data_IF_687617334460
#
_entry.id   IF_687617334460
#
_cell.length_a   1.000
_cell.length_b   1.000
_cell.length_c   1.000
_cell.angle_alpha   90.00
_cell.angle_beta   90.00
_cell.angle_gamma   90.00
#
_symmetry.space_group_name_H-M   'P 1'
#
loop_
_entity.id
_entity.type
_entity.pdbx_description
1 polymer ?
#
# COMPACT_ATOMS: atom_id res chain seq x y z
N UNK A 1 33.12 63.84 -52.71
CA UNK A 1 32.87 62.53 -53.19
C UNK A 1 32.32 62.05 -51.57
N UNK A 2 31.22 61.71 -51.33
CA UNK A 2 31.19 61.21 -49.88
C UNK A 2 30.36 59.68 -50.20
N UNK A 3 31.32 58.48 -49.63
CA UNK A 3 30.82 56.81 -50.09
C UNK A 3 29.70 57.11 -48.93
N UNK A 4 29.04 56.37 -49.10
CA UNK A 4 27.35 55.85 -48.42
C UNK A 4 27.47 54.52 -48.03
N UNK A 5 27.74 54.29 -46.26
CA UNK A 5 27.90 52.56 -45.95
C UNK A 5 26.44 52.42 -45.58
N UNK A 6 26.31 51.39 -46.30
CA UNK A 6 24.54 50.77 -45.80
C UNK A 6 25.34 49.30 -45.08
N UNK A 7 24.68 49.49 -43.70
CA UNK A 7 24.62 48.09 -43.08
C UNK A 7 23.71 47.08 -43.04
N UNK A 8 24.43 46.23 -43.75
CA UNK A 8 23.53 45.00 -43.34
C UNK A 8 23.11 44.16 -42.49
N UNK A 9 21.87 44.08 -42.27
CA UNK A 9 21.38 43.38 -41.34
C UNK A 9 21.17 42.25 -41.16
N UNK A 10 22.38 41.03 -40.79
CA UNK A 10 21.89 39.88 -40.36
C UNK A 10 21.02 39.31 -39.38
N UNK A 11 19.55 39.03 -39.90
CA UNK A 11 18.34 38.26 -39.34
C UNK A 11 18.98 37.27 -38.74
N UNK A 12 19.60 36.68 -37.85
CA UNK A 12 19.25 35.06 -37.30
C UNK A 12 18.47 34.69 -36.95
N UNK A 13 17.53 33.95 -37.76
CA UNK A 13 16.28 33.12 -37.12
C UNK A 13 17.14 32.09 -36.38
N UNK A 14 17.16 32.02 -35.12
CA UNK A 14 17.01 31.17 -33.66
C UNK A 14 15.69 29.98 -33.92
N UNK A 15 16.00 29.16 -34.77
CA UNK A 15 15.33 28.07 -34.46
C UNK A 15 15.13 27.15 -33.56
N UNK A 16 14.43 27.69 -31.94
CA UNK A 16 13.99 26.61 -30.83
C UNK A 16 13.60 25.55 -31.34
N UNK A 17 14.34 24.42 -31.44
CA UNK A 17 14.03 23.50 -31.33
C UNK A 17 13.26 23.15 -29.72
N UNK A 18 11.68 23.39 -29.52
CA UNK A 18 11.55 22.64 -28.73
C UNK A 18 11.90 21.54 -28.34
N UNK A 19 12.49 20.73 -27.63
CA UNK A 19 12.39 19.23 -27.40
C UNK A 19 11.80 18.87 -26.72
N UNK A 20 10.24 17.96 -27.41
CA UNK A 20 9.41 17.30 -26.88
C UNK A 20 10.10 16.06 -25.87
N UNK A 21 10.07 16.67 -24.73
CA UNK A 21 10.42 15.94 -23.70
C UNK A 21 9.52 14.36 -23.55
N UNK A 22 10.35 13.42 -24.09
CA UNK A 22 9.66 12.11 -24.26
C UNK A 22 9.43 11.89 -23.42
N UNK A 23 7.50 12.06 -23.38
CA UNK A 23 7.12 11.22 -22.01
C UNK A 23 7.11 10.32 -21.08
N UNK A 24 7.89 10.11 -20.33
CA UNK A 24 8.14 9.07 -19.25
C UNK A 24 7.08 8.22 -19.71
N UNK A 25 8.09 7.13 -19.69
CA UNK A 25 6.66 5.91 -19.27
C UNK A 25 5.82 5.68 -18.37
N UNK A 26 4.92 5.18 -17.90
CA UNK A 26 4.33 4.85 -16.59
C UNK A 26 3.56 3.64 -17.04
N UNK A 27 4.04 2.90 -15.47
CA UNK A 27 3.29 1.35 -15.37
C UNK A 27 2.91 1.06 -14.05
N UNK A 28 2.14 0.37 -14.10
CA UNK A 28 1.02 -0.62 -13.12
C UNK A 28 2.17 -1.74 -12.32
N UNK A 29 2.03 -1.96 -11.24
CA UNK A 29 2.58 -3.07 -11.12
C UNK A 29 1.73 -4.13 -9.83
N UNK A 30 1.27 -4.58 -10.68
CA UNK A 30 -0.07 -5.71 -9.93
C UNK A 30 0.51 -6.69 -9.00
N UNK A 31 -0.07 -7.02 -7.79
CA UNK A 31 0.64 -7.92 -7.17
C UNK A 31 -0.86 -8.38 -6.95
N UNK A 32 -0.74 -10.12 -7.77
CA UNK A 32 -2.04 -10.77 -7.66
C UNK A 32 -1.89 -12.48 -7.42
N UNK A 33 -2.93 -13.12 -7.53
CA UNK A 33 -3.03 -14.54 -7.16
C UNK A 33 -3.77 -14.74 -7.98
N UNK A 34 -3.97 -16.11 -8.57
CA UNK A 34 -5.02 -16.94 -8.69
C UNK A 34 -6.62 -17.06 -8.39
N UNK A 35 -7.48 -16.81 -8.72
CA UNK A 35 -8.60 -16.83 -7.88
C UNK A 35 -9.44 -18.06 -7.58
N UNK A 36 -8.73 -18.94 -8.21
CA UNK A 36 -9.22 -20.66 -7.82
C UNK A 36 -8.44 -20.96 -6.89
N UNK A 37 -7.29 -20.55 -6.71
CA UNK A 37 -5.93 -21.12 -6.05
C UNK A 37 -5.46 -22.60 -6.31
N UNK A 38 -5.02 -22.48 -8.11
CA UNK A 38 -4.81 -23.73 -8.76
C UNK A 38 -3.35 -23.05 -9.36
N UNK A 39 -3.39 -22.26 -9.53
CA UNK A 39 -2.12 -21.58 -10.02
C UNK A 39 -1.38 -20.33 -9.51
N UNK A 40 0.27 -20.48 -10.33
CA UNK A 40 1.02 -20.07 -9.63
C UNK A 40 0.84 -18.30 -9.33
N UNK A 41 0.60 -17.99 -7.75
CA UNK A 41 0.61 -16.09 -7.86
C UNK A 41 1.66 -15.47 -9.03
N UNK A 42 1.29 -14.59 -9.21
CA UNK A 42 2.32 -13.38 -9.89
C UNK A 42 2.25 -12.19 -9.92
N UNK A 43 3.29 -10.98 -10.34
CA UNK A 43 3.45 -9.94 -10.50
C UNK A 43 2.85 -9.81 -11.51
N UNK A 44 2.03 -8.66 -12.02
CA UNK A 44 1.59 -8.41 -13.70
C UNK A 44 2.23 -6.33 -13.76
N UNK A 45 2.44 -6.38 -14.94
CA UNK A 45 2.74 -5.19 -15.42
C UNK A 45 1.58 -4.48 -16.41
N UNK A 46 1.12 -3.35 -16.47
CA UNK A 46 0.08 -2.48 -16.62
C UNK A 46 0.48 -1.45 -17.78
N UNK A 47 0.38 -0.96 -19.13
CA UNK A 47 1.06 -0.20 -19.48
C UNK A 47 -0.21 1.12 -19.01
N UNK A 48 0.28 2.07 -18.11
CA UNK A 48 -0.65 3.40 -17.58
C UNK A 48 0.06 4.84 -18.34
N UNK A 49 0.77 4.42 -19.19
CA UNK A 49 1.00 5.60 -20.13
C UNK A 49 -0.01 5.93 -20.89
N UNK A 50 -1.01 7.26 -20.74
CA UNK A 50 -1.94 7.84 -21.47
C UNK A 50 -1.86 8.04 -22.90
N UNK A 51 -0.32 8.32 -23.25
CA UNK A 51 -0.43 8.32 -24.84
C UNK A 51 -0.41 7.43 -25.49
N UNK A 52 0.02 6.57 -24.52
CA UNK A 52 0.40 4.95 -25.21
C UNK A 52 -0.66 4.16 -25.99
N UNK A 53 -0.27 3.40 -27.35
CA UNK A 53 -1.46 2.58 -27.81
C UNK A 53 -1.96 1.64 -26.60
N UNK A 54 -0.86 0.99 -26.20
CA UNK A 54 -1.25 -0.21 -25.03
C UNK A 54 -1.80 0.42 -23.62
N UNK A 55 -2.28 1.72 -23.17
CA UNK A 55 -2.95 2.09 -22.29
C UNK A 55 -3.88 1.26 -21.82
N UNK A 56 -3.77 0.62 -20.74
CA UNK A 56 -4.96 -0.25 -19.90
C UNK A 56 -4.44 -1.67 -20.00
N UNK A 57 -3.23 -2.11 -21.49
CA UNK A 57 -3.41 -3.51 -21.09
C UNK A 57 -2.18 -3.97 -20.76
N UNK A 58 -2.22 -5.14 -20.38
CA UNK A 58 -1.31 -6.16 -19.26
C UNK A 58 0.17 -6.16 -20.29
N UNK A 59 1.02 -5.64 -20.03
CA UNK A 59 2.38 -5.80 -21.31
C UNK A 59 3.32 -7.16 -20.81
N UNK A 60 3.43 -7.30 -19.47
CA UNK A 60 4.35 -8.45 -18.93
C UNK A 60 3.54 -9.17 -17.59
N UNK A 61 3.91 -10.11 -17.39
CA UNK A 61 4.21 -10.75 -15.79
C UNK A 61 5.09 -11.87 -15.70
N UNK A 62 5.30 -12.33 -14.12
CA UNK A 62 6.35 -13.13 -13.89
C UNK A 62 5.63 -13.74 -12.84
N UNK A 63 5.30 -14.97 -12.76
CA UNK A 63 5.34 -15.92 -11.91
C UNK A 63 5.81 -16.54 -10.92
N UNK A 64 5.89 -16.51 -9.22
CA UNK A 64 6.31 -16.71 -8.68
C UNK A 64 6.84 -17.92 -7.88
N UNK A 65 5.66 -19.26 -9.08
CA UNK A 65 6.51 -20.44 -8.40
C UNK A 65 5.59 -21.00 -7.56
N UNK A 66 4.93 -20.26 -6.93
CA UNK A 66 4.21 -20.67 -5.38
C UNK A 66 2.13 -20.64 -5.47
N UNK A 67 2.21 -21.29 -5.16
CA UNK A 67 0.54 -21.10 -5.54
C UNK A 67 -0.27 -20.95 -3.81
N UNK A 68 -1.30 -20.13 -4.53
CA UNK A 68 -2.17 -19.90 -2.93
C UNK A 68 -0.76 -19.56 -1.63
N UNK A 69 -0.05 -18.33 -2.16
CA UNK A 69 0.99 -17.49 -1.09
C UNK A 69 -0.51 -16.35 -0.68
N UNK A 70 -1.37 -16.16 -1.04
CA UNK A 70 -2.22 -15.04 -0.62
C UNK A 70 -1.37 -13.73 -0.81
N UNK A 71 -1.28 -13.28 -2.54
CA UNK A 71 -0.86 -11.59 -2.19
C UNK A 71 -1.27 -11.00 -1.50
N UNK A 72 -0.77 -10.01 -0.89
CA UNK A 72 -1.29 -9.14 -0.18
C UNK A 72 -0.60 -7.84 -0.03
N UNK A 73 0.14 -7.12 0.52
CA UNK A 73 0.76 -6.24 0.51
C UNK A 73 1.72 -5.90 -0.58
N UNK A 74 2.15 -4.76 -1.00
CA UNK A 74 3.43 -3.95 -1.83
C UNK A 74 4.13 -2.79 -0.58
N UNK A 75 5.13 -2.67 -1.01
CA UNK A 75 5.56 -1.29 -0.68
C UNK A 75 4.51 -0.20 -1.48
N UNK A 76 4.18 0.72 -0.76
CA UNK A 76 2.97 2.00 -1.11
C UNK A 76 3.47 2.51 -2.55
N UNK A 77 4.86 2.90 -2.64
CA UNK A 77 5.67 3.51 -3.47
C UNK A 77 6.72 2.65 -4.39
N UNK A 78 6.95 2.88 -5.28
CA UNK A 78 7.94 1.94 -6.32
C UNK A 78 9.26 3.02 -5.68
N UNK A 79 9.96 2.24 -5.14
CA UNK A 79 11.46 2.66 -4.47
C UNK A 79 12.49 3.15 -5.57
N UNK A 80 13.21 3.96 -5.03
CA UNK A 80 14.03 4.83 -6.07
C UNK A 80 15.32 3.10 -7.07
N UNK A 81 15.45 2.43 -6.15
CA UNK A 81 16.09 1.37 -6.34
C UNK A 81 15.40 0.68 -7.87
N UNK A 82 14.15 0.73 -7.99
CA UNK A 82 13.59 -0.19 -8.73
C UNK A 82 13.48 -1.22 -8.32
N UNK A 83 13.36 -1.48 -7.39
CA UNK A 83 13.37 -2.91 -6.73
C UNK A 83 11.92 -2.97 -6.02
N UNK A 84 11.10 -3.85 -6.05
CA UNK A 84 9.83 -3.62 -4.82
C UNK A 84 9.48 -5.05 -3.85
N UNK A 85 9.30 -4.48 -2.87
CA UNK A 85 9.07 -6.26 -2.30
C UNK A 85 7.52 -6.15 -2.18
N UNK A 86 7.10 -7.52 -2.48
CA UNK A 86 5.55 -8.10 -1.67
C UNK A 86 5.65 -8.62 -0.84
N UNK A 87 4.67 -9.05 -0.56
CA UNK A 87 4.48 -10.52 0.52
C UNK A 87 3.06 -11.02 -0.50
N UNK A 88 3.34 -12.65 -0.08
CA UNK A 88 2.39 -14.03 0.27
C UNK A 88 2.09 -14.43 1.56
N UNK A 89 0.81 -13.67 2.18
CA UNK A 89 0.72 -13.69 3.75
C UNK A 89 0.88 -15.01 4.02
N UNK A 90 -0.12 -15.35 3.43
CA UNK A 90 -0.19 -17.32 3.88
C UNK A 90 0.70 -18.14 3.92
N UNK A 91 2.11 -17.60 2.71
CA UNK A 91 3.15 -18.88 2.57
C UNK A 91 4.05 -17.84 3.51
N UNK A 92 3.43 -16.96 4.16
CA UNK A 92 4.76 -15.85 5.23
C UNK A 92 5.84 -15.63 4.38
N UNK A 93 5.57 -15.12 3.41
CA UNK A 93 6.97 -15.15 2.52
C UNK A 93 6.97 -13.55 1.81
N UNK A 94 8.16 -13.14 1.46
CA UNK A 94 8.14 -11.92 0.70
C UNK A 94 9.07 -12.22 -0.11
N UNK A 95 8.70 -11.45 -1.37
CA UNK A 95 9.25 -11.56 -2.84
C UNK A 95 10.34 -10.19 -2.79
N UNK A 96 11.41 -10.04 -4.06
CA UNK A 96 11.97 -8.63 -4.07
C UNK A 96 12.06 -8.79 -5.49
N UNK A 97 11.15 -8.13 -6.50
CA UNK A 97 11.09 -8.03 -8.02
C UNK A 97 12.18 -6.69 -8.34
N UNK A 98 13.01 -7.26 -9.37
CA UNK A 98 13.42 -6.11 -9.97
C UNK A 98 12.48 -5.75 -11.11
N UNK A 99 12.26 -4.05 -10.77
CA UNK A 99 11.60 -4.09 -12.32
C UNK A 99 11.82 -2.12 -12.65
N UNK A 100 13.16 -2.34 -12.44
CA UNK A 100 14.16 -1.56 -13.26
C UNK A 100 13.75 -1.46 -15.16
N UNK A 101 13.53 -2.38 -15.35
CA UNK A 101 13.06 -3.12 -17.15
C UNK A 101 11.36 -3.18 -16.56
N UNK A 102 10.29 -2.97 -16.71
CA UNK A 102 8.87 -3.16 -16.72
C UNK A 102 8.76 -4.04 -17.66
N UNK A 103 8.94 -4.23 -18.56
CA UNK A 103 8.70 -5.14 -19.56
C UNK A 103 9.57 -6.80 -19.61
N UNK A 104 10.42 -6.86 -18.67
CA UNK A 104 11.31 -7.80 -18.08
C UNK A 104 11.69 -7.45 -16.93
N UNK A 105 10.22 -7.74 -16.01
CA UNK A 105 10.25 -8.21 -14.76
C UNK A 105 10.85 -9.75 -14.06
N UNK A 106 11.86 -9.33 -13.20
CA UNK A 106 12.38 -10.79 -12.66
C UNK A 106 12.55 -10.45 -10.95
N UNK A 107 12.60 -11.99 -10.35
CA UNK A 107 12.54 -12.12 -9.31
C UNK A 107 14.40 -12.17 -8.12
N UNK A 108 14.56 -11.33 -8.01
CA UNK A 108 15.90 -10.88 -6.92
C UNK A 108 16.04 -11.90 -6.20
N UNK A 109 15.32 -12.11 -5.29
CA UNK A 109 15.23 -13.20 -4.44
C UNK A 109 14.10 -13.35 -3.18
N UNK A 110 13.80 -14.42 -2.65
CA UNK A 110 12.53 -14.36 -1.57
C UNK A 110 13.02 -14.95 -0.63
N UNK A 111 12.21 -14.50 0.74
CA UNK A 111 12.85 -14.74 2.32
C UNK A 111 11.07 -14.86 2.94
N UNK A 112 11.79 -15.74 4.13
CA UNK A 112 10.20 -16.07 5.51
C UNK A 112 10.46 -14.99 6.30
N UNK A 113 10.75 -15.98 7.68
CA UNK A 113 10.90 -15.63 8.84
C UNK A 113 12.63 -15.10 8.77
N UNK A 114 12.63 -14.04 9.14
CA UNK A 114 13.76 -13.29 9.33
C UNK A 114 13.97 -12.82 11.41
N UNK A 115 15.01 -12.34 11.74
CA UNK A 115 15.43 -12.25 13.28
C UNK A 115 14.84 -13.14 13.97
N UNK A 116 14.09 -14.10 14.01
CA UNK A 116 13.24 -14.85 14.97
C UNK A 116 11.35 -14.56 14.68
N UNK A 117 11.51 -13.74 13.55
CA UNK A 117 9.75 -13.33 13.57
C UNK A 117 9.48 -13.98 11.91
N UNK A 118 8.16 -14.12 11.91
CA UNK A 118 7.52 -14.79 10.72
C UNK A 118 5.92 -13.49 10.50
N UNK A 119 5.74 -14.16 8.67
CA UNK A 119 4.88 -13.14 8.46
C UNK A 119 4.76 -11.78 8.42
N UNK A 120 5.80 -11.39 7.21
CA UNK A 120 6.33 -10.01 7.35
C UNK A 120 4.89 -9.23 6.52
N UNK A 121 4.67 -8.41 7.11
CA UNK A 121 3.87 -7.45 6.41
C UNK A 121 3.78 -6.18 6.15
N UNK A 122 4.36 -5.50 6.54
CA UNK A 122 4.26 -3.87 5.36
C UNK A 122 5.72 -3.41 5.40
N UNK A 123 6.07 -3.16 4.48
CA UNK A 123 7.22 -2.74 4.40
C UNK A 123 7.58 -0.98 3.87
N UNK A 124 8.47 -0.40 4.99
CA UNK A 124 8.48 0.84 4.08
C UNK A 124 10.52 1.26 4.37
N UNK A 125 10.89 2.17 3.70
CA UNK A 125 12.07 2.11 3.37
C UNK A 125 12.45 3.66 4.38
N UNK A 126 13.73 3.26 5.15
CA UNK A 126 14.90 3.93 5.77
C UNK A 126 15.52 4.92 4.63
N UNK A 127 16.07 6.17 5.17
CA UNK A 127 16.77 7.10 4.68
C UNK A 127 17.95 6.50 4.41
N UNK A 128 18.71 5.58 5.16
CA UNK A 128 19.45 5.20 5.14
C UNK A 128 19.70 3.76 4.22
N UNK A 129 18.40 3.72 3.38
CA UNK A 129 18.53 2.40 2.22
C UNK A 129 18.17 0.96 2.83
N UNK A 130 17.43 0.78 4.44
CA UNK A 130 17.39 -0.20 5.25
C UNK A 130 15.60 -0.49 4.81
N UNK A 131 15.23 -1.29 5.43
CA UNK A 131 13.77 -1.59 5.52
C UNK A 131 13.00 -1.97 6.90
N UNK A 132 12.24 -1.02 6.95
CA UNK A 132 11.63 -1.05 8.52
C UNK A 132 10.19 -1.96 8.14
N UNK A 133 10.41 -2.96 8.82
CA UNK A 133 9.11 -4.28 8.56
C UNK A 133 8.24 -4.82 10.02
N UNK A 134 7.13 -4.63 9.66
CA UNK A 134 6.00 -5.19 10.55
C UNK A 134 5.95 -6.92 10.23
N UNK A 135 6.11 -7.43 11.45
CA UNK A 135 6.09 -9.39 11.42
C UNK A 135 4.99 -9.76 12.73
N UNK A 136 3.86 -10.04 11.76
CA UNK A 136 3.01 -10.49 12.81
C UNK A 136 3.21 -11.28 13.79
N UNK A 137 3.88 -12.36 13.64
CA UNK A 137 3.86 -13.52 14.92
C UNK A 137 5.35 -13.65 15.17
N UNK A 138 5.83 -14.17 16.14
CA UNK A 138 7.37 -14.89 16.42
C UNK A 138 7.60 -16.08 15.54
N UNK A 139 8.61 -16.59 14.89
CA UNK A 139 8.99 -17.70 14.43
C UNK A 139 9.09 -18.66 15.17
N UNK A 140 8.20 -19.84 15.04
CA UNK A 140 8.43 -21.24 15.99
C UNK A 140 9.92 -21.74 15.63
N UNK A 141 10.67 -22.43 16.44
CA UNK A 141 11.81 -23.22 16.12
C UNK A 141 11.73 -24.31 15.36
N UNK A 142 12.50 -24.21 14.11
CA UNK A 142 12.29 -25.03 13.29
C UNK A 142 11.04 -25.70 12.26
N UNK A 143 10.43 -24.66 11.77
CA UNK A 143 9.41 -24.32 11.33
C UNK A 143 9.70 -23.00 10.12
N UNK A 144 10.10 -23.51 9.25
CA UNK A 144 10.17 -22.60 7.64
C UNK A 144 8.96 -22.11 7.64
N UNK A 145 8.19 -21.08 7.01
CA UNK A 145 6.85 -20.70 6.18
C UNK A 145 7.02 -22.34 5.00
N UNK A 146 5.67 -22.83 5.18
CA UNK A 146 5.85 -24.11 4.53
C UNK A 146 5.56 -23.39 2.83
N UNK A 147 6.01 -24.28 2.06
CA UNK A 147 5.72 -24.54 0.67
C UNK A 147 5.13 -25.70 1.02
N UNK A 148 3.49 -25.42 1.09
CA UNK A 148 2.70 -26.23 1.01
C UNK A 148 1.10 -25.69 0.69
N UNK A 149 1.36 -26.41 -1.10
CA UNK A 149 0.03 -25.95 -1.47
C UNK A 149 -0.99 -25.96 -1.30
N UNK A 150 -1.28 -26.51 0.38
CA UNK A 150 -2.74 -26.15 1.62
C UNK A 150 -2.92 -24.69 1.19
N UNK A 151 -4.23 -24.83 0.90
CA UNK A 151 -5.21 -23.60 1.08
C UNK A 151 -5.65 -23.46 2.22
N UNK A 152 -4.98 -24.22 3.88
CA UNK A 152 -5.30 -23.46 5.20
C UNK A 152 -3.85 -23.42 5.23
N UNK A 153 -3.69 -22.46 6.12
CA UNK A 153 -2.80 -21.18 6.91
C UNK A 153 -2.76 -22.39 8.16
N UNK A 154 -1.67 -22.89 7.84
CA UNK A 154 -0.99 -23.24 9.60
C UNK A 154 -0.10 -22.13 10.02
N UNK A 155 -0.90 -21.18 10.44
CA UNK A 155 -0.43 -20.22 11.46
C UNK A 155 0.32 -21.18 12.99
N UNK A 156 1.67 -20.97 13.21
CA UNK A 156 2.26 -21.06 14.20
C UNK A 156 1.12 -21.46 15.52
N UNK A 157 1.11 -22.90 16.13
CA UNK A 157 0.29 -23.16 17.27
C UNK A 157 1.08 -22.41 18.69
N UNK A 158 -0.54 -21.58 18.90
CA UNK A 158 0.11 -20.79 19.63
C UNK A 158 0.69 -19.12 19.69
N UNK A 159 0.35 -18.81 19.01
CA UNK A 159 0.39 -17.53 18.36
C UNK A 159 1.57 -16.84 19.38
N UNK A 160 2.30 -16.25 19.20
CA UNK A 160 3.15 -15.20 19.81
C UNK A 160 3.17 -13.66 19.45
N UNK A 161 3.25 -12.72 19.85
CA UNK A 161 2.83 -11.31 19.28
C UNK A 161 4.28 -10.90 18.69
N UNK A 162 4.39 -10.53 17.80
CA UNK A 162 5.49 -10.29 16.33
C UNK A 162 6.74 -9.21 17.27
N UNK A 163 6.87 -8.19 16.03
CA UNK A 163 7.90 -7.36 16.16
C UNK A 163 8.03 -6.61 14.89
N UNK A 164 8.98 -5.72 15.27
CA UNK A 164 9.55 -4.70 14.19
C UNK A 164 11.00 -5.20 13.52
N UNK A 165 11.19 -5.29 12.42
CA UNK A 165 12.45 -5.90 12.15
C UNK A 165 13.09 -4.65 11.30
N UNK A 166 14.35 -3.99 11.05
CA UNK A 166 14.78 -3.31 9.87
C UNK A 166 16.37 -4.26 9.77
N UNK A 167 16.00 -4.45 8.06
CA UNK A 167 16.83 -5.53 7.23
C UNK A 167 17.06 -4.87 5.97
N UNK A 168 18.14 -5.65 5.52
CA UNK A 168 18.22 -4.82 4.50
C UNK A 168 16.69 -5.09 3.30
N UNK A 169 16.98 -5.30 1.73
CA UNK A 169 15.70 -5.46 1.02
C UNK A 169 15.93 -6.90 0.83
N UNK A 170 17.08 -7.48 0.62
CA UNK A 170 17.07 -9.15 0.89
C UNK A 170 16.69 -9.60 2.04
N UNK A 171 16.08 -9.18 3.21
CA UNK A 171 15.84 -9.98 4.40
C UNK A 171 17.22 -10.03 5.12
N UNK A 172 18.03 -9.52 5.39
CA UNK A 172 19.34 -9.64 6.06
C UNK A 172 19.26 -8.91 7.38
N UNK A 173 18.72 -9.17 8.41
CA UNK A 173 18.23 -8.30 9.44
C UNK A 173 19.59 -7.61 10.29
N UNK A 174 19.48 -6.26 10.58
CA UNK A 174 20.02 -5.42 11.49
C UNK A 174 19.59 -4.91 13.01
N UNK A 175 18.59 -5.17 12.82
CA UNK A 175 18.36 -5.25 14.59
C UNK A 175 16.08 -5.37 14.46
N UNK A 176 15.98 -5.71 16.08
CA UNK A 176 14.54 -6.15 15.70
C UNK A 176 13.82 -5.77 17.22
N UNK A 177 13.04 -5.48 17.40
CA UNK A 177 12.37 -5.44 18.90
C UNK A 177 11.10 -6.15 18.85
N UNK A 178 10.88 -6.38 20.09
CA UNK A 178 9.71 -7.70 20.43
C UNK A 178 8.28 -6.83 20.92
N UNK A 179 7.39 -6.67 20.16
CA UNK A 179 6.09 -5.32 20.09
C UNK A 179 5.20 -6.41 21.72
N UNK A 180 5.68 -7.24 22.45
CA UNK A 180 5.27 -7.65 23.79
C UNK A 180 4.86 -6.21 24.69
N UNK A 181 4.11 -6.15 25.06
CA UNK A 181 3.97 -5.08 26.27
C UNK A 181 3.97 -5.40 27.64
N UNK A 182 4.44 -5.56 28.81
CA UNK A 182 4.14 -6.22 29.66
C UNK A 182 3.55 -5.25 30.62
N UNK A 183 2.95 -4.17 30.61
CA UNK A 183 1.98 -3.47 31.03
C UNK A 183 0.47 -3.57 30.86
N UNK A 184 0.60 -4.53 29.86
CA UNK A 184 -0.80 -4.55 29.31
C UNK A 184 -0.75 -5.95 29.16
N UNK A 185 -1.85 -6.59 29.43
CA UNK A 185 -2.57 -7.76 29.42
C UNK A 185 -3.08 -8.73 28.24
N UNK A 186 -3.18 -7.78 27.23
CA UNK A 186 -3.05 -8.37 25.87
C UNK A 186 -2.47 -9.07 25.24
N UNK A 187 -2.70 -10.47 24.81
CA UNK A 187 -2.10 -11.25 23.72
C UNK A 187 -1.85 -11.05 22.47
N UNK A 188 -2.99 -10.23 22.15
CA UNK A 188 -3.75 -9.86 20.86
C UNK A 188 -2.46 -8.87 19.86
N UNK A 189 -1.32 -8.51 20.65
CA UNK A 189 -0.43 -7.52 19.78
C UNK A 189 0.15 -8.33 18.41
N UNK A 190 -0.23 -8.31 17.19
CA UNK A 190 0.16 -8.60 15.88
C UNK A 190 0.74 -7.26 15.15
N UNK A 191 2.10 -6.84 15.05
CA UNK A 191 2.27 -5.26 14.28
C UNK A 191 2.17 -5.99 13.14
N UNK A 192 1.02 -4.92 12.35
CA UNK A 192 0.05 -4.79 11.38
C UNK A 192 0.84 -3.47 10.31
N UNK A 193 1.04 -2.25 10.63
CA UNK A 193 1.94 -1.35 10.02
C UNK A 193 2.56 -0.50 10.87
N UNK A 194 4.01 0.37 9.94
CA UNK A 194 4.83 0.53 10.54
C UNK A 194 4.59 2.29 10.12
N UNK A 195 5.26 3.22 11.05
CA UNK A 195 5.38 4.54 10.30
C UNK A 195 6.59 5.05 11.01
N UNK A 196 7.14 5.33 10.33
CA UNK A 196 8.72 5.86 10.68
C UNK A 196 8.74 7.09 10.79
N UNK A 197 9.37 7.86 12.07
CA UNK A 197 8.96 9.37 12.15
C UNK A 197 10.02 9.99 12.75
N UNK A 198 11.45 9.80 11.96
CA UNK A 198 13.08 10.22 12.08
C UNK A 198 13.22 11.59 12.70
N UNK A 199 12.32 12.41 12.06
CA UNK A 199 12.83 13.54 13.36
C UNK A 199 12.47 13.31 15.06
N UNK A 200 11.88 12.82 15.34
CA UNK A 200 11.66 12.74 16.90
C UNK A 200 12.07 11.12 17.75
N UNK A 201 12.92 10.48 16.90
CA UNK A 201 13.31 9.42 16.95
C UNK A 201 12.37 8.31 17.57
N UNK A 202 11.28 8.55 16.41
CA UNK A 202 9.90 7.76 16.72
C UNK A 202 9.43 6.78 16.13
N UNK A 203 9.04 5.96 15.67
CA UNK A 203 8.03 4.85 14.97
C UNK A 203 6.40 4.47 15.66
N UNK A 204 5.88 4.38 14.84
CA UNK A 204 4.13 4.60 15.25
C UNK A 204 3.63 3.03 14.28
N UNK A 205 3.85 1.88 14.88
CA UNK A 205 3.04 1.02 14.66
C UNK A 205 1.53 0.42 14.98
N UNK A 206 0.79 0.15 14.60
CA UNK A 206 -0.67 -0.73 14.42
C UNK A 206 -0.34 -2.56 14.38
N UNK A 207 -1.70 -2.61 15.28
CA UNK A 207 -1.71 -3.99 15.63
C UNK A 207 -3.03 -4.78 14.86
N UNK A 208 -3.23 -5.68 13.95
CA UNK A 208 -4.33 -6.05 13.65
C UNK A 208 -3.97 -7.61 12.93
N UNK A 209 -4.22 -8.59 14.38
CA UNK A 209 -4.19 -9.96 13.58
C UNK A 209 -4.79 -10.25 12.40
N UNK A 210 -4.26 -10.62 11.39
CA UNK A 210 -4.28 -10.92 9.80
C UNK A 210 -4.79 -12.55 9.30
N UNK A 211 -5.29 -13.23 10.70
CA UNK A 211 -5.98 -14.37 10.72
C UNK A 211 -7.56 -14.36 10.95
N UNK A 212 -7.41 -14.47 9.33
CA UNK A 212 -9.23 -14.38 9.00
C UNK A 212 -10.01 -14.99 9.75
N UNK A 213 -9.48 -16.76 10.13
CA UNK A 213 -9.89 -17.32 10.65
C UNK A 213 -10.30 -17.24 12.14
N UNK A 214 -9.69 -16.11 12.91
CA UNK A 214 -9.62 -15.98 14.16
C UNK A 214 -10.33 -15.02 14.67
N UNK A 215 -11.32 -14.40 14.13
CA UNK A 215 -12.47 -13.31 14.47
C UNK A 215 -12.86 -13.19 15.94
N UNK A 216 -12.33 -13.69 16.99
CA UNK A 216 -12.38 -12.97 18.32
C UNK A 216 -11.32 -12.25 18.57
N UNK A 217 -10.20 -12.25 18.30
CA UNK A 217 -8.93 -11.53 18.74
C UNK A 217 -9.31 -10.09 17.55
N UNK A 218 -9.82 -9.40 18.63
CA UNK A 218 -10.16 -7.41 18.39
C UNK A 218 -8.50 -6.97 18.82
N UNK A 219 -8.09 -6.70 17.57
CA UNK A 219 -6.64 -5.48 18.34
C UNK A 219 -7.10 -3.92 18.21
N UNK A 220 -6.79 -3.37 19.31
CA UNK A 220 -7.48 -1.95 19.28
C UNK A 220 -6.67 -0.93 19.49
N UNK A 221 -4.72 -1.55 19.64
CA UNK A 221 -4.13 -1.16 20.20
C UNK A 221 -3.28 -0.03 18.83
N UNK A 222 -1.99 1.07 19.30
CA UNK A 222 -1.47 1.59 18.68
C UNK A 222 -0.32 1.54 19.54
N UNK A 223 1.04 1.38 19.02
CA UNK A 223 2.56 1.32 19.54
C UNK A 223 3.35 2.12 19.48
N UNK A 224 3.93 3.07 20.19
CA UNK A 224 4.97 4.12 19.99
C UNK A 224 5.98 3.31 20.25
N UNK A 225 7.33 3.24 19.56
CA UNK A 225 8.31 2.64 19.77
C UNK A 225 9.70 4.08 19.25
N UNK A 226 10.94 3.83 19.89
CA UNK A 226 11.98 4.45 19.82
C UNK A 226 12.52 4.02 18.36
N UNK A 227 12.45 4.49 17.40
CA UNK A 227 13.29 4.05 15.80
C UNK A 227 14.74 4.00 16.26
N UNK A 228 15.70 4.39 17.01
CA UNK A 228 17.23 4.11 17.06
C UNK A 228 17.31 2.74 17.21
N UNK A 229 16.74 2.15 18.09
CA UNK A 229 17.15 0.90 18.57
C UNK A 229 15.71 0.16 18.63
N UNK A 230 14.83 0.46 18.03
CA UNK A 230 13.30 -0.38 18.00
C UNK A 230 13.16 -0.92 19.27
N UNK A 231 12.84 -0.36 20.10
CA UNK A 231 12.30 -0.18 21.62
C UNK A 231 11.22 -0.10 21.66
N UNK A 232 10.55 -0.50 22.33
CA UNK A 232 8.32 -0.40 22.38
C UNK A 232 8.76 0.14 23.66
N UNK A 233 8.01 2.00 23.99
CA UNK A 233 7.94 2.31 24.28
C UNK A 233 6.65 2.59 25.28
N UNK A 234 5.63 2.92 24.68
CA UNK A 234 4.34 2.53 25.07
C UNK A 234 3.03 1.94 23.95
N UNK A 235 2.34 1.18 24.54
CA UNK A 235 1.11 0.61 23.83
C UNK A 235 0.16 1.65 24.23
N UNK A 236 -0.82 2.20 23.11
CA UNK A 236 -2.25 3.03 23.28
C UNK A 236 -3.53 2.59 22.87
N UNK A 237 -4.13 2.55 23.93
CA UNK A 237 -5.42 1.83 23.38
C UNK A 237 -6.40 2.90 22.61
N UNK A 238 -6.93 2.59 21.69
CA UNK A 238 -7.87 3.38 20.72
C UNK A 238 -9.20 3.13 21.93
N UNK A 239 -10.00 4.49 21.90
CA UNK A 239 -11.40 4.57 22.73
C UNK A 239 -12.31 4.40 21.14
N UNK A 240 -13.69 3.52 21.85
CA UNK A 240 -14.88 3.15 21.30
C UNK A 240 -15.22 4.50 20.28
N UNK A 241 -15.66 4.66 19.47
CA UNK A 241 -16.20 5.71 18.74
C UNK A 241 -17.76 5.76 19.19
N UNK A 242 -18.90 6.23 18.45
CA UNK A 242 -20.15 6.55 18.17
C UNK A 242 -20.69 5.00 18.09
N UNK A 243 -20.25 4.01 17.62
CA UNK A 243 -20.91 2.97 16.74
C UNK A 243 -20.08 1.84 18.17
N UNK A 244 -19.68 1.84 18.68
CA UNK A 244 -18.78 1.36 19.93
C UNK A 244 -17.62 0.15 19.19
N UNK A 245 -17.67 -0.12 18.27
CA UNK A 245 -16.38 -0.52 17.53
C UNK A 245 -15.13 0.02 16.52
N UNK A 246 -15.47 1.12 16.43
CA UNK A 246 -14.95 1.49 15.16
C UNK A 246 -13.28 1.73 15.70
N UNK A 247 -13.25 1.50 16.82
CA UNK A 247 -11.60 1.37 17.09
C UNK A 247 -10.68 0.38 17.38
N UNK A 248 -11.56 -0.74 16.59
CA UNK A 248 -11.13 -1.76 16.54
C UNK A 248 -9.94 -2.49 15.05
N UNK A 249 -9.54 -3.20 14.65
CA UNK A 249 -8.34 -3.25 13.70
C UNK A 249 -7.86 -2.65 12.97
N UNK A 250 -6.71 -2.01 13.88
CA UNK A 250 -6.02 -0.86 13.85
C UNK A 250 -5.30 -0.79 12.47
N UNK A 251 -5.42 -0.12 11.13
CA UNK A 251 -4.62 -0.39 10.05
C UNK A 251 -3.66 0.54 10.01
N UNK A 252 -3.42 1.90 8.55
CA UNK A 252 -2.37 2.22 8.44
C UNK A 252 -1.88 3.45 9.07
N UNK A 253 -1.28 3.69 9.60
CA UNK A 253 -0.93 5.35 10.19
C UNK A 253 -0.29 5.94 9.18
N UNK A 254 -0.68 7.53 9.23
CA UNK A 254 0.21 8.17 8.52
C UNK A 254 0.03 9.47 8.83
N UNK A 255 1.52 9.97 8.56
CA UNK A 255 1.94 11.47 8.99
C UNK A 255 1.08 12.46 8.85
N UNK A 256 0.89 13.67 9.49
CA UNK A 256 0.31 15.03 8.82
C UNK A 256 1.59 15.75 8.86
N UNK A 257 1.18 16.45 8.07
CA UNK A 257 1.94 17.89 7.46
C UNK A 257 2.54 18.37 8.64
N UNK A 258 2.12 18.71 9.95
CA UNK A 258 2.58 19.20 10.81
C UNK A 258 3.83 18.53 11.42
N UNK A 259 4.24 17.40 10.93
CA UNK A 259 5.15 16.54 11.32
C UNK A 259 5.67 15.83 12.66
N UNK A 260 3.93 15.87 13.49
CA UNK A 260 4.04 15.21 14.71
C UNK A 260 3.07 14.70 14.94
N UNK A 261 1.54 14.93 14.13
CA UNK A 261 0.32 14.06 14.63
C UNK A 261 0.10 12.94 13.13
N UNK A 262 -0.29 11.77 13.60
CA UNK A 262 -0.79 10.58 12.97
C UNK A 262 -2.24 10.69 12.76
N UNK A 263 -2.26 9.82 11.72
CA UNK A 263 -3.75 9.44 11.26
C UNK A 263 -3.87 8.25 11.56
N UNK A 264 -4.82 7.14 11.73
CA UNK A 264 -4.53 5.94 12.18
C UNK A 264 -6.67 5.74 11.89
N UNK A 265 -6.28 5.12 10.81
CA UNK A 265 -7.76 4.60 10.59
C UNK A 265 -7.64 3.23 10.84
N UNK A 266 -9.20 2.44 10.92
CA UNK A 266 -8.86 0.91 11.28
C UNK A 266 -10.18 0.14 10.56
N UNK A 267 -9.70 -0.73 10.32
CA UNK A 267 -10.69 -1.89 9.47
C UNK A 267 -12.45 -1.82 10.07
N UNK A 268 -12.65 -0.88 11.06
CA UNK A 268 -13.87 -1.21 11.30
C UNK A 268 -14.03 0.60 11.08
N UNK A 269 -13.69 0.88 9.74
CA UNK A 269 -14.07 2.45 9.20
C UNK A 269 -14.21 3.36 10.76
N UNK A 270 -13.33 3.57 11.58
CA UNK A 270 -12.77 4.64 12.51
C UNK A 270 -11.63 5.58 11.68
N UNK A 271 -11.53 7.30 12.30
CA UNK A 271 -10.56 7.47 11.64
C UNK A 271 -10.04 8.07 13.14
N UNK A 272 -8.79 8.01 13.64
CA UNK A 272 -8.08 8.28 14.76
C UNK A 272 -6.78 9.48 14.91
N UNK A 273 -6.83 10.78 15.40
CA UNK A 273 -6.17 11.49 15.92
C UNK A 273 -4.91 11.30 16.83
N UNK A 274 -4.21 10.59 16.30
CA UNK A 274 -2.46 10.69 17.54
C UNK A 274 -2.10 11.79 17.55
N UNK A 275 -1.97 12.32 18.90
CA UNK A 275 -0.77 13.80 18.20
C UNK A 275 0.19 12.99 19.70
N UNK A 276 1.33 14.28 20.11
CA UNK A 276 2.57 14.17 20.84
C UNK A 276 3.18 12.90 20.54
N UNK A 277 3.18 12.54 19.31
CA UNK A 277 4.35 11.03 18.87
C UNK A 277 5.71 11.80 19.58
N UNK A 278 5.92 12.73 19.18
CA UNK A 278 7.55 13.80 20.15
C UNK A 278 7.38 14.17 21.71
N UNK A 279 6.37 13.34 22.52
CA UNK A 279 6.95 13.37 23.69
C UNK A 279 6.27 11.74 23.99
N UNK A 280 6.24 11.72 25.48
CA UNK A 280 6.24 10.48 26.47
C UNK A 280 5.07 9.76 26.33
N UNK A 281 3.98 10.86 26.64
CA UNK A 281 2.07 10.79 26.66
C UNK A 281 1.68 11.04 25.79
N UNK A 282 1.71 10.41 24.29
CA UNK A 282 0.80 10.84 23.10
C UNK A 282 -0.64 10.20 23.62
N UNK A 283 -1.38 11.15 23.05
CA UNK A 283 -3.20 10.55 23.14
C UNK A 283 -3.60 10.36 21.82
N UNK A 284 -4.90 9.58 21.48
CA UNK A 284 -5.27 9.14 20.46
C UNK A 284 -7.02 9.35 20.85
N UNK A 285 -7.43 10.22 19.87
CA UNK A 285 -9.04 10.88 19.99
C UNK A 285 -9.90 10.09 18.31
N UNK A 286 -10.42 9.86 18.80
CA UNK A 286 -11.73 9.70 17.63
C UNK A 286 -12.40 11.04 16.98
N UNK A 287 -12.18 10.84 15.67
CA UNK A 287 -12.19 12.35 14.64
C UNK A 287 -13.46 12.17 13.55
N UNK A 288 -13.07 10.95 13.60
CA UNK A 288 -14.56 10.48 11.98
C UNK A 288 -14.73 9.38 12.04
N UNK A 289 -15.26 8.46 11.20
CA UNK A 289 -15.90 7.62 10.88
C UNK A 289 -16.77 7.47 9.39
N UNK A 290 -16.19 6.51 8.67
CA UNK A 290 -16.67 5.62 7.52
C UNK A 290 -17.98 5.18 7.43
N UNK A 291 -18.90 5.35 6.62
CA UNK A 291 -19.71 3.59 6.76
C UNK A 291 -19.38 2.54 6.63
N UNK A 292 -20.09 1.42 7.31
CA UNK A 292 -19.71 0.14 7.09
C UNK A 292 -18.48 -0.08 7.87
N UNK A 293 -17.68 -1.15 7.40
CA UNK A 293 -16.73 -1.92 7.47
C UNK A 293 -15.60 -2.29 6.77
N UNK A 294 -14.60 -2.94 6.79
CA UNK A 294 -13.63 -3.49 5.77
C UNK A 294 -12.41 -2.07 5.40
N UNK A 295 -12.86 -0.96 5.64
CA UNK A 295 -11.74 0.09 5.18
C UNK A 295 -10.29 -0.03 4.85
N UNK A 296 -10.15 -0.22 3.50
CA UNK A 296 -8.93 -0.35 3.10
C UNK A 296 -7.63 0.72 3.36
N UNK A 297 -6.81 0.30 2.09
CA UNK A 297 -5.79 1.80 2.65
C UNK A 297 -6.23 2.57 2.63
N UNK A 298 -5.38 3.96 3.25
CA UNK A 298 -5.49 5.00 2.90
C UNK A 298 -4.33 5.66 2.54
N UNK A 299 -4.77 6.78 1.51
CA UNK A 299 -3.79 7.98 0.85
C UNK A 299 -3.43 9.22 2.02
N UNK A 300 -2.40 9.68 2.37
CA UNK A 300 -2.34 11.06 2.61
C UNK A 300 -1.80 11.93 1.43
N UNK A 301 -2.54 12.77 0.89
CA UNK A 301 -1.71 13.75 -0.21
C UNK A 301 -1.64 15.28 0.07
N UNK A 302 -0.94 15.92 0.83
CA UNK A 302 -1.11 17.50 1.24
C UNK A 302 -1.73 17.80 1.85
N UNK A 303 -3.40 18.29 1.76
CA UNK A 303 -4.29 18.08 3.07
C UNK A 303 -5.16 16.98 2.76
N UNK A 304 -5.33 16.28 2.40
CA UNK A 304 -6.71 15.40 1.73
C UNK A 304 -6.23 13.87 2.17
N UNK A 305 -7.09 13.48 2.75
CA UNK A 305 -7.13 11.98 2.83
C UNK A 305 -8.29 10.80 1.80
N UNK A 306 -7.36 10.01 1.08
CA UNK A 306 -8.54 9.55 0.73
C UNK A 306 -8.31 8.07 1.45
N UNK A 307 -9.84 7.66 1.35
CA UNK A 307 -10.25 6.15 1.83
C UNK A 307 -11.03 5.03 0.78
N UNK A 308 -10.75 4.05 1.21
CA UNK A 308 -11.25 3.09 0.42
C UNK A 308 -12.35 2.80 1.44
N UNK A 309 -14.09 2.34 0.93
CA UNK A 309 -15.23 2.18 1.89
C UNK A 309 -15.85 1.08 1.19
N UNK A 310 -15.50 -0.58 1.63
CA UNK A 310 -15.88 -1.10 0.54
C UNK A 310 -17.45 -1.90 0.78
N UNK A 311 -18.25 -1.27 1.70
CA UNK A 311 -19.07 -1.67 1.96
C UNK A 311 -20.58 -0.81 1.56
N UNK A 312 -19.60 0.68 1.19
CA UNK A 312 -20.34 2.03 0.64
C UNK A 312 -20.24 2.02 -1.03
N UNK A 313 -19.08 0.94 -1.25
CA UNK A 313 -18.54 0.71 -3.17
C UNK A 313 -18.11 2.15 -3.19
N UNK A 314 -17.21 2.94 -2.67
CA UNK A 314 -16.66 4.18 -2.80
C UNK A 314 -15.12 3.87 -2.58
N UNK A 315 -14.88 5.27 -3.38
CA UNK A 315 -13.35 6.24 -2.79
C UNK A 315 -13.96 7.67 -2.44
N UNK A 316 -13.85 7.62 -1.37
CA UNK A 316 -14.00 9.19 -0.45
C UNK A 316 -12.58 9.67 0.12
N UNK A 317 -12.87 11.48 -0.23
CA UNK A 317 -12.18 12.40 -0.08
C UNK A 317 -12.23 13.52 0.74
N UNK A 318 -11.31 13.05 2.10
CA UNK A 318 -11.41 14.04 2.96
C UNK A 318 -10.99 15.36 2.59
N UNK A 319 -11.43 16.54 3.21
CA UNK A 319 -10.36 17.74 3.18
C UNK A 319 -10.03 17.68 5.04
N UNK A 320 -8.80 17.43 5.19
CA UNK A 320 -8.26 17.19 6.73
C UNK A 320 -7.03 18.46 7.11
N UNK A 321 -7.42 19.99 6.27
CA UNK A 321 -7.11 21.16 7.09
C UNK A 321 -7.16 21.52 8.13
N UNK A 322 -8.38 21.28 8.77
CA UNK A 322 -8.76 20.69 10.27
C UNK A 322 -8.32 19.63 10.59
N UNK A 323 -7.54 18.67 11.30
CA UNK A 323 -7.90 17.38 11.32
C UNK A 323 -8.55 17.14 12.69
N UNK A 324 -8.86 18.14 13.24
CA UNK A 324 -10.03 17.16 14.46
C UNK A 324 -11.19 17.87 13.78
N UNK A 325 -11.10 18.00 12.99
CA UNK A 325 -12.88 17.97 11.96
C UNK A 325 -12.66 17.35 10.33
N UNK A 326 -12.48 16.44 9.98
CA UNK A 326 -11.96 15.99 8.59
C UNK A 326 -13.42 16.16 8.04
N UNK A 327 -13.31 16.76 6.47
CA UNK A 327 -14.75 17.36 6.22
C UNK A 327 -14.90 16.05 4.57
N UNK A 328 -15.72 15.22 4.35
CA UNK A 328 -15.80 15.18 3.06
C UNK A 328 -15.97 15.75 1.84
N UNK A 329 -15.17 15.87 1.00
CA UNK A 329 -15.21 16.77 -0.46
C UNK A 329 -15.51 16.58 -1.61
N UNK A 330 -15.25 15.00 -1.86
CA UNK A 330 -15.57 14.18 -2.79
C UNK A 330 -15.51 12.55 -2.52
N UNK A 331 -16.51 12.00 -3.39
CA UNK A 331 -16.81 10.74 -3.33
C UNK A 331 -17.03 10.23 -4.39
N UNK A 332 -16.39 9.38 -4.93
CA UNK A 332 -16.66 8.20 -6.24
C UNK A 332 -16.94 6.84 -6.10
N UNK A 333 -18.14 6.87 -6.66
CA UNK A 333 -18.95 5.38 -6.38
C UNK A 333 -18.40 4.47 -7.47
N UNK A 334 -18.00 3.30 -7.07
CA UNK A 334 -16.92 2.32 -7.93
C UNK A 334 -17.92 1.34 -8.76
N UNK A 335 -18.91 0.75 -8.57
CA UNK A 335 -19.85 0.01 -8.35
C UNK A 335 -20.41 -0.70 -7.40
N UNK A 336 -21.61 -1.48 -7.05
CA UNK A 336 -22.11 -2.24 -6.60
C UNK A 336 -21.52 -3.90 -6.48
N UNK A 337 -20.56 -4.38 -7.26
CA UNK A 337 -20.27 -5.73 -7.06
C UNK A 337 -18.91 -5.72 -7.24
N UNK A 338 -18.46 -4.45 -6.70
CA UNK A 338 -16.94 -3.90 -6.24
C UNK A 338 -16.71 -3.17 -5.10
N UNK A 339 -15.86 -4.32 -4.32
CA UNK A 339 -15.11 -3.67 -2.82
C UNK A 339 -14.18 -2.77 -2.40
N UNK A 340 -13.97 -1.65 -3.06
CA UNK A 340 -12.46 -1.03 -3.01
C UNK A 340 -11.79 -1.17 -1.78
N UNK A 341 -10.24 -1.74 -1.62
CA UNK A 341 -9.62 -1.98 -0.74
C UNK A 341 -8.09 -1.29 -1.01
N UNK A 342 -7.46 -1.72 -1.98
CA UNK A 342 -6.19 -0.89 -2.03
C UNK A 342 -6.36 0.15 -2.93
N UNK A 343 -5.11 1.16 -2.59
CA UNK A 343 -5.14 2.65 -3.23
C UNK A 343 -3.53 2.42 -3.49
N UNK A 344 -3.19 3.23 -4.56
CA UNK A 344 -1.66 3.90 -4.54
C UNK A 344 -1.94 5.13 -5.38
N UNK A 345 -1.14 6.31 -5.12
CA UNK A 345 -0.67 7.40 -5.76
C UNK A 345 -0.06 7.33 -6.45
N UNK A 346 0.06 7.93 -7.68
CA UNK A 346 0.91 8.45 -9.01
C UNK A 346 2.37 9.25 -8.01
N UNK A 347 3.48 9.36 -8.73
CA UNK A 347 4.60 10.19 -8.62
C UNK A 347 4.29 11.51 -8.53
N UNK A 348 3.19 11.92 -10.19
CA UNK A 348 2.66 13.43 -9.81
C UNK A 348 1.91 14.05 -8.99
N UNK A 349 1.28 12.65 -7.93
CA UNK A 349 0.29 12.96 -7.46
C UNK A 349 -1.18 13.58 -7.57
N UNK A 350 -1.74 13.24 -8.99
CA UNK A 350 -2.59 12.74 -9.73
C UNK A 350 -3.98 12.12 -9.71
N UNK A 351 -2.73 10.77 -9.97
CA UNK A 351 -3.60 10.21 -10.30
C UNK A 351 -3.38 9.15 -9.49
N UNK A 352 -4.74 7.95 -9.18
CA UNK A 352 -5.03 6.90 -7.92
C UNK A 352 -5.34 5.71 -8.65
N UNK A 353 -4.59 4.79 -8.41
CA UNK A 353 -4.74 3.36 -9.02
C UNK A 353 -5.73 2.58 -7.60
N UNK A 354 -6.87 2.42 -7.78
CA UNK A 354 -7.60 1.26 -6.97
C UNK A 354 -8.06 -0.09 -7.82
N UNK A 355 -7.90 -0.88 -6.76
CA UNK A 355 -8.36 -2.19 -7.16
C UNK A 355 -9.20 -2.56 -5.69
N UNK A 356 -9.88 -3.88 -5.44
CA UNK A 356 -10.79 -4.97 -4.40
C UNK A 356 -9.63 -5.89 -4.36
N UNK A 357 -10.08 -6.17 -3.51
CA UNK A 357 -8.81 -6.96 -2.50
C UNK A 357 -9.57 -8.53 -2.93
N UNK A 358 -10.38 -9.03 -4.13
CA UNK A 358 -11.41 -10.46 -3.71
C UNK A 358 -12.46 -10.48 -3.06
N UNK A 359 -13.38 -9.56 -2.45
CA UNK A 359 -13.90 -9.19 -1.88
C UNK A 359 -15.36 -9.34 -3.08
N UNK A 360 -15.10 -8.33 -4.20
CA UNK A 360 -15.83 -8.24 -5.14
C UNK A 360 -15.93 -9.14 -5.71
N UNK A 361 -17.10 -8.84 -6.40
CA UNK A 361 -17.21 -10.06 -7.94
C UNK A 361 -16.92 -9.27 -9.10
N UNK A 362 -16.77 -8.04 -9.33
CA UNK A 362 -16.08 -7.34 -10.36
C UNK A 362 -15.34 -7.70 -10.32
N UNK A 363 -14.14 -7.75 -10.03
CA UNK A 363 -12.48 -8.01 -9.95
C UNK A 363 -11.78 -6.87 -11.59
N UNK A 364 -11.66 -5.50 -11.20
CA UNK A 364 -11.82 -4.16 -11.84
C UNK A 364 -10.17 -3.81 -10.95
N UNK A 365 -9.57 -3.10 -12.10
CA UNK A 365 -8.60 -2.11 -11.49
C UNK A 365 -8.73 -0.73 -12.27
N UNK A 366 -8.98 0.14 -11.66
CA UNK A 366 -9.29 1.10 -11.84
C UNK A 366 -8.14 2.30 -11.66
N UNK A 367 -8.43 3.06 -12.91
CA UNK A 367 -7.36 4.82 -12.78
C UNK A 367 -8.18 5.86 -12.76
N UNK A 368 -8.16 6.86 -11.43
CA UNK A 368 -9.40 7.48 -11.02
C UNK A 368 -7.95 8.48 -10.64
N UNK A 369 -8.69 9.91 -11.94
CA UNK A 369 -7.96 10.92 -12.05
C UNK A 369 -8.14 11.96 -9.98
N UNK A 370 -7.29 12.56 -9.54
CA UNK A 370 -7.54 13.00 -8.55
C UNK A 370 -6.75 14.98 -8.70
N UNK A 371 -8.43 15.49 -8.27
CA UNK A 371 -7.26 17.05 -8.23
C UNK A 371 -7.16 17.84 -7.03
N UNK A 372 -5.81 17.72 -6.75
CA UNK A 372 -4.92 17.99 -5.72
C UNK A 372 -4.98 19.27 -5.17
N UNK A 373 -6.13 20.47 -6.16
CA UNK A 373 -6.32 21.42 -5.32
C UNK A 373 -7.98 21.50 -4.72
N UNK A 374 -8.44 20.53 -5.16
CA UNK A 374 -10.34 20.38 -4.62
C UNK A 374 -10.31 18.71 -4.07
N UNK A 375 -9.67 17.89 -3.80
CA UNK A 375 -9.79 16.75 -3.51
C UNK A 375 -10.81 16.03 -4.28
N UNK A 376 -11.12 16.12 -5.81
CA UNK A 376 -11.66 15.83 -6.31
C UNK A 376 -11.12 14.41 -7.20
N UNK A 377 -12.04 13.99 -7.09
CA UNK A 377 -12.15 12.18 -7.80
C UNK A 377 -13.35 11.93 -9.39
N UNK A 378 -12.11 11.71 -10.14
CA UNK A 378 -13.14 11.08 -11.09
C UNK A 378 -12.33 9.95 -12.03
N UNK A 379 -13.30 9.15 -12.99
CA UNK A 379 -12.27 7.85 -13.16
C UNK A 379 -11.68 8.66 -14.41
N UNK A 380 -10.66 7.92 -15.08
CA UNK A 380 -9.62 8.06 -16.00
C UNK A 380 -11.11 7.06 -17.40
N UNK A 381 -11.74 7.50 -17.54
CA UNK A 381 -12.44 6.86 -18.89
C UNK A 381 -11.56 6.17 -20.19
N UNK A 382 -10.73 7.05 -20.49
CA UNK A 382 -9.18 6.47 -21.25
C UNK A 382 -8.77 4.92 -20.53
N UNK A 383 -8.42 4.58 -19.62
CA UNK A 383 -8.40 3.25 -18.68
C UNK A 383 -9.66 2.05 -18.29
N UNK A 384 -9.45 1.77 -19.64
CA UNK A 384 -11.17 0.57 -19.47
C UNK A 384 -10.19 -0.68 -21.03
N UNK A 385 -10.69 -1.61 -20.81
CA UNK A 385 -11.39 -3.20 -22.20
C UNK A 385 -11.48 -2.31 -23.08
N UNK A 386 -10.88 -2.27 -24.09
CA UNK A 386 -11.35 -1.85 -25.54
C UNK A 386 -12.67 -1.88 -25.87
N UNK A 387 -13.23 -2.99 -25.47
CA UNK A 387 -14.82 -3.09 -25.99
C UNK A 387 -16.11 -2.83 -24.89
N UNK A 388 -15.14 -2.03 -23.64
CA UNK A 388 -16.49 -1.82 -22.46
C UNK A 388 -16.65 -0.31 -22.51
N UNK A 389 -17.37 0.32 -22.07
CA UNK A 389 -17.77 1.57 -21.76
C UNK A 389 -17.88 1.40 -20.53
N UNK A 390 -17.44 0.65 -19.60
CA UNK A 390 -17.18 0.65 -17.59
C UNK A 390 -16.18 1.00 -18.06
N UNK A 391 -15.20 2.16 -17.22
CA UNK A 391 -13.86 2.57 -16.54
C UNK A 391 -13.35 1.28 -16.08
N UNK A 392 -11.85 1.71 -15.92
CA UNK A 392 -11.41 0.27 -15.44
C UNK A 392 -10.97 -1.03 -16.33
N UNK A 393 -10.35 -1.99 -15.95
CA UNK A 393 -10.14 -3.03 -16.64
C UNK A 393 -10.30 -4.53 -16.01
N UNK A 394 -10.94 -5.49 -16.52
CA UNK A 394 -11.41 -6.22 -16.00
C UNK A 394 -9.84 -7.75 -15.93
N UNK A 395 -10.07 -8.31 -14.53
CA UNK A 395 -8.89 -8.96 -14.22
C UNK A 395 -9.51 -10.12 -14.40
N UNK A 396 -11.15 -11.03 -14.86
CA UNK A 396 -11.34 -11.87 -15.35
C UNK A 396 -11.59 -12.49 -16.18
N UNK A 397 -11.02 -14.32 -16.48
CA UNK A 397 -10.87 -14.64 -17.08
C UNK A 397 -9.88 -14.31 -18.65
N UNK A 398 -9.10 -14.34 -17.92
CA UNK A 398 -7.73 -13.40 -19.04
C UNK A 398 -6.84 -14.03 -19.40
N UNK A 399 -6.27 -14.34 -20.28
CA UNK A 399 -4.95 -14.81 -20.58
C UNK A 399 -3.60 -14.00 -20.43
N UNK A 400 -3.23 -13.63 -18.85
CA UNK A 400 -1.56 -13.58 -18.63
C UNK A 400 -0.37 -13.67 -19.25
N UNK A 401 0.56 -12.69 -19.60
CA UNK A 401 1.73 -12.77 -20.34
C UNK A 401 2.26 -14.37 -20.08
N UNK A 402 2.36 -14.90 -18.95
CA UNK A 402 3.26 -15.91 -18.64
C UNK A 402 2.22 -17.66 -18.98
N UNK A 403 1.74 -17.18 -19.58
CA UNK A 403 0.37 -18.39 -20.45
C UNK A 403 -1.16 -18.57 -19.34
N UNK A 404 -0.55 -18.17 -17.97
CA UNK A 404 -1.79 -18.61 -16.97
C UNK A 404 -3.30 -17.91 -17.74
N UNK A 405 -4.28 -18.71 -17.65
CA UNK A 405 -5.43 -18.52 -18.10
C UNK A 405 -6.59 -18.15 -16.94
N UNK A 406 -7.14 -17.37 -16.67
CA UNK A 406 -7.95 -17.10 -15.46
C UNK A 406 -8.09 -15.75 -15.19
N UNK A 407 -9.14 -15.70 -13.53
CA UNK A 407 -9.14 -14.65 -13.15
C UNK A 407 -8.66 -14.85 -11.66
N UNK A 408 -8.33 -13.63 -11.55
CA UNK A 408 -6.79 -13.19 -10.16
C UNK A 408 -7.94 -11.98 -9.35
N UNK A 409 -7.10 -12.70 -7.87
CA UNK A 409 -7.69 -11.53 -6.87
C UNK A 409 -6.27 -10.79 -6.57
N UNK A 410 -6.24 -9.49 -6.86
CA UNK A 410 -5.64 -8.50 -7.24
C UNK A 410 -5.28 -7.78 -5.70
N UNK A 411 -4.21 -7.24 -5.09
CA UNK A 411 -4.06 -6.82 -4.22
C UNK A 411 -3.25 -5.85 -4.09
N UNK A 412 -1.91 -5.30 -3.36
CA UNK A 412 -0.61 -4.56 -3.79
C UNK A 412 -1.07 -4.34 -4.89
N UNK A 413 -0.56 -2.92 -5.26
CA UNK A 413 -0.69 -2.26 -6.89
C UNK A 413 -0.05 -1.13 -6.46
N UNK A 414 0.93 -0.70 -7.36
CA UNK A 414 1.72 0.76 -7.33
C UNK A 414 2.30 0.66 -8.52
N UNK A 415 2.02 2.07 -8.58
CA UNK A 415 2.91 3.27 -9.95
C UNK A 415 4.44 2.78 -10.18
N UNK A 416 4.86 2.78 -11.16
CA UNK A 416 6.26 3.10 -11.78
C UNK A 416 6.85 4.21 -11.62
N UNK A 417 7.82 4.82 -11.34
CA UNK A 417 8.71 6.02 -11.23
C UNK A 417 8.44 6.72 -12.63
#
# INVERSE_FOLDING_TARGET
>A
MRRLLIPVLTVLCGAYLLGARAQSRSYLFLWAGDADGKASDFLAVIDATRSSSRYGTIVASIPTGVVGAHPHHTELEMPATGHLLANGFHAGRTWLFDLTQPLHPTILTSFGNVAGYSHPHTFIRLANGHVLTTFQYRAEAGRMAHDSGSHTIQLPAGRTTGGLVEMDERGNPFRSGDASDPAIQDKHIYPYSVLPVPRWDRAVATTTDMDEGNKSATSHWVQLWRLSDLKLLRSIALEPGPRGDEHQFTGEPRLLPDGKSVYIHTFNCGLYLLRGVDRPDPTATFVAAFEGKGCGIPILTGHFWLQTVPEAHALVALDIADPEHPREVSRLEIGDDEQPHWIALDPTGRRVVLNSSGGGTGNRLYLIDFDPRKGALTFDDGFRDANSTRPGISLTGRTWPHGFVGTVAPHGTVFSR
#
